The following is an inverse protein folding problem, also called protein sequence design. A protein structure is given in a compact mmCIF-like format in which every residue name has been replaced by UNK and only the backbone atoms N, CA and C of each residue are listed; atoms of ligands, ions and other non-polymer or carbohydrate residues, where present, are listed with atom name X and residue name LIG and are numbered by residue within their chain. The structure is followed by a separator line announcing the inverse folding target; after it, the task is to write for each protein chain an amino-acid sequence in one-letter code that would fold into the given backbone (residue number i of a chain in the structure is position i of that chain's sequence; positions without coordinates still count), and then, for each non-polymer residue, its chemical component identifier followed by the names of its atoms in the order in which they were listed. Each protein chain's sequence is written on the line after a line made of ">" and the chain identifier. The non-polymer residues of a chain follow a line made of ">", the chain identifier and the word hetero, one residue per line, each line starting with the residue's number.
data_IF_543623268803
#
_entry.id   IF_543623268803
#
_cell.length_a   1.000
_cell.length_b   1.000
_cell.length_c   1.000
_cell.angle_alpha   90.00
_cell.angle_beta   90.00
_cell.angle_gamma   90.00
#
_symmetry.space_group_name_H-M   'P 1'
#
loop_
_entity.id
_entity.type
_entity.pdbx_description
1 polymer ?
#
# COMPACT_ATOMS: atom_id res chain seq x y z
N UNK A 1 -54.47 -46.80 36.56
CA UNK A 1 -53.60 -45.21 37.67
C UNK A 1 -52.07 -45.57 36.69
N UNK A 2 -52.46 -44.37 36.01
CA UNK A 2 -51.06 -44.29 34.62
C UNK A 2 -50.67 -42.97 34.80
N UNK A 3 -49.23 -42.63 34.87
CA UNK A 3 -48.37 -41.64 35.12
C UNK A 3 -47.61 -41.43 34.07
N UNK A 4 -48.37 -40.60 33.22
CA UNK A 4 -47.16 -40.42 32.17
C UNK A 4 -46.53 -38.71 31.86
N UNK A 5 -44.74 -39.42 32.10
CA UNK A 5 -44.13 -39.00 32.31
C UNK A 5 -43.94 -37.85 31.09
N UNK A 6 -43.46 -36.76 30.71
CA UNK A 6 -43.28 -35.68 29.89
C UNK A 6 -42.07 -35.27 30.36
N UNK A 7 -41.17 -35.87 28.47
CA UNK A 7 -40.03 -35.40 28.61
C UNK A 7 -39.31 -34.28 27.93
N UNK A 8 -39.45 -33.29 28.50
CA UNK A 8 -39.20 -31.68 27.87
C UNK A 8 -37.28 -31.76 27.31
N UNK A 9 -37.45 -31.79 25.72
CA UNK A 9 -36.17 -31.63 25.47
C UNK A 9 -35.80 -30.52 24.78
N UNK A 10 -34.67 -29.87 26.06
CA UNK A 10 -34.40 -28.62 25.53
C UNK A 10 -33.39 -28.97 24.22
N UNK A 11 -33.49 -28.11 22.97
CA UNK A 11 -33.01 -27.88 21.95
C UNK A 11 -32.14 -26.62 22.19
N UNK A 12 -30.38 -26.90 22.56
CA UNK A 12 -29.88 -25.74 22.85
C UNK A 12 -29.06 -25.87 21.13
N UNK A 13 -29.88 -24.56 20.92
CA UNK A 13 -29.13 -23.99 19.03
C UNK A 13 -28.44 -23.17 19.42
N UNK A 14 -27.15 -23.97 19.17
CA UNK A 14 -25.78 -23.53 19.12
C UNK A 14 -25.56 -22.32 17.83
N UNK A 15 -25.79 -21.68 17.38
CA UNK A 15 -25.81 -20.27 16.50
C UNK A 15 -23.64 -20.50 16.35
N UNK A 16 -23.34 -21.05 15.26
CA UNK A 16 -22.55 -21.00 14.77
C UNK A 16 -22.19 -19.64 14.05
N UNK A 17 -21.61 -18.34 14.28
CA UNK A 17 -21.17 -17.63 13.86
C UNK A 17 -20.05 -18.07 12.42
N UNK A 18 -20.18 -17.93 12.01
CA UNK A 18 -19.51 -18.07 10.70
C UNK A 18 -19.24 -17.13 10.43
N UNK A 19 -17.97 -16.64 11.07
CA UNK A 19 -17.05 -15.71 10.48
C UNK A 19 -16.43 -15.59 8.74
N UNK A 20 -17.26 -14.95 8.37
CA UNK A 20 -16.40 -14.56 6.60
C UNK A 20 -14.81 -14.02 6.94
N UNK A 21 -14.13 -15.24 6.84
CA UNK A 21 -12.67 -14.70 6.14
C UNK A 21 -12.77 -13.45 5.24
N UNK A 22 -12.54 -12.10 5.64
CA UNK A 22 -12.11 -11.33 4.78
C UNK A 22 -11.13 -11.75 3.51
N UNK A 23 -11.56 -11.99 2.45
CA UNK A 23 -10.84 -12.09 1.07
C UNK A 23 -9.45 -10.86 1.16
N UNK A 24 -8.44 -11.80 0.87
CA UNK A 24 -6.92 -10.49 0.87
C UNK A 24 -7.49 -9.50 -0.08
N UNK A 25 -6.71 -8.32 -0.01
CA UNK A 25 -7.66 -7.10 -0.90
C UNK A 25 -6.81 -7.54 -2.11
N UNK A 26 -7.48 -7.50 -3.28
CA UNK A 26 -7.04 -7.54 -4.82
C UNK A 26 -5.71 -6.53 -4.85
N UNK A 27 -4.65 -6.35 -5.45
CA UNK A 27 -4.04 -5.69 -5.98
C UNK A 27 -4.19 -5.69 -7.88
N UNK A 28 -4.29 -4.37 -8.37
CA UNK A 28 -4.01 -4.19 -9.69
C UNK A 28 -3.27 -3.47 -9.51
N UNK A 29 -2.54 -3.79 -11.10
CA UNK A 29 -1.06 -2.97 -11.06
C UNK A 29 -1.28 -2.64 -12.75
N UNK A 30 -1.11 -1.56 -13.44
CA UNK A 30 -0.96 -1.06 -14.86
C UNK A 30 0.73 -0.36 -15.07
N UNK A 31 1.40 -0.61 -16.11
CA UNK A 31 2.29 -0.16 -16.66
C UNK A 31 2.53 0.38 -17.81
N UNK A 32 2.79 1.25 -18.34
CA UNK A 32 2.92 1.87 -19.87
C UNK A 32 4.16 2.68 -20.28
N UNK A 33 4.87 2.67 -21.34
CA UNK A 33 6.39 3.22 -21.45
C UNK A 33 5.46 4.58 -22.11
N UNK A 34 5.92 5.72 -21.66
CA UNK A 34 5.75 7.54 -22.00
C UNK A 34 7.49 7.62 -22.56
N UNK A 35 7.75 8.03 -23.07
CA UNK A 35 9.20 8.55 -23.59
C UNK A 35 10.00 7.82 -22.93
N UNK A 36 11.55 7.94 -22.35
CA UNK A 36 12.15 7.46 -21.68
C UNK A 36 11.71 6.49 -20.36
N UNK A 37 10.53 7.39 -20.24
CA UNK A 37 10.11 6.92 -18.58
C UNK A 37 9.22 5.68 -18.26
N UNK A 38 8.36 5.63 -17.41
CA UNK A 38 7.43 4.51 -17.38
C UNK A 38 6.30 5.52 -16.43
N UNK A 39 4.85 4.89 -17.04
CA UNK A 39 3.70 5.35 -16.33
C UNK A 39 2.95 3.91 -15.49
N UNK A 40 2.86 4.22 -14.43
CA UNK A 40 2.69 3.20 -13.34
C UNK A 40 1.25 3.47 -12.64
N UNK A 41 0.17 2.77 -12.83
CA UNK A 41 -1.24 3.19 -11.90
C UNK A 41 -1.06 1.96 -11.04
N UNK A 42 -2.29 1.99 -9.89
CA UNK A 42 -2.23 1.03 -9.37
C UNK A 42 -3.37 1.13 -8.54
N UNK A 43 -4.06 0.19 -7.77
CA UNK A 43 -4.94 0.38 -7.03
C UNK A 43 -5.34 -1.22 -5.73
N UNK A 44 -5.92 -0.79 -5.13
CA UNK A 44 -6.52 -2.15 -4.02
C UNK A 44 -7.68 -1.53 -2.91
N UNK A 45 -8.97 -1.85 -2.78
CA UNK A 45 -10.17 -1.90 -2.40
C UNK A 45 -9.68 -2.86 -1.01
N UNK A 46 -10.31 -2.09 -0.29
CA UNK A 46 -9.74 -2.58 1.50
C UNK A 46 -11.47 -2.64 2.35
N UNK A 47 -11.45 -3.56 3.09
CA UNK A 47 -12.33 -3.63 4.09
C UNK A 47 -11.35 -2.98 5.44
N UNK A 48 -10.99 -1.26 5.77
CA UNK A 48 -10.48 -0.82 6.50
C UNK A 48 -11.15 0.63 6.94
N UNK A 49 -10.38 0.97 8.21
CA UNK A 49 -10.54 2.54 8.31
C UNK A 49 -9.37 3.19 7.78
N UNK A 50 -10.36 4.27 7.04
CA UNK A 50 -9.74 5.22 6.26
C UNK A 50 -8.59 6.48 6.92
N UNK A 51 -8.90 6.64 7.98
CA UNK A 51 -7.28 7.05 9.04
C UNK A 51 -6.12 6.15 9.09
N UNK A 52 -6.74 4.73 9.56
CA UNK A 52 -5.59 3.82 9.47
C UNK A 52 -4.60 3.94 7.98
N UNK A 53 -5.90 3.71 6.85
CA UNK A 53 -5.02 3.58 5.89
C UNK A 53 -4.24 4.86 5.52
N UNK A 54 -4.51 6.42 6.35
CA UNK A 54 -4.08 7.65 6.04
C UNK A 54 -2.84 7.10 6.87
N UNK A 55 -2.80 7.03 8.19
CA UNK A 55 -1.29 6.64 9.03
C UNK A 55 -0.61 6.21 8.14
N UNK A 56 -0.64 4.90 7.58
CA UNK A 56 0.26 3.91 6.88
C UNK A 56 1.08 4.82 5.95
N UNK A 57 0.19 5.83 4.80
CA UNK A 57 1.26 5.85 3.69
C UNK A 57 1.58 7.50 4.25
N UNK A 58 1.35 7.80 5.36
CA UNK A 58 1.87 8.79 5.56
C UNK A 58 3.32 9.12 6.60
N UNK A 59 3.42 7.61 7.12
CA UNK A 59 4.48 6.98 8.02
C UNK A 59 5.72 7.50 6.91
N UNK A 60 6.30 8.13 6.76
CA UNK A 60 7.66 8.29 6.29
C UNK A 60 9.00 7.58 7.03
N UNK A 61 8.75 7.82 7.86
CA UNK A 61 10.11 7.33 8.52
C UNK A 61 10.41 5.91 8.79
N UNK A 62 9.00 5.05 9.05
CA UNK A 62 8.83 3.44 9.01
C UNK A 62 8.98 3.09 7.65
N UNK A 63 8.80 3.61 6.82
CA UNK A 63 8.42 2.97 5.20
C UNK A 63 9.21 2.11 4.89
N UNK A 64 10.63 2.26 5.07
CA UNK A 64 11.90 1.38 4.92
C UNK A 64 11.52 -0.10 5.96
N UNK A 65 10.68 -0.33 6.92
CA UNK A 65 10.20 -1.37 7.85
C UNK A 65 9.64 -2.33 6.66
N UNK A 66 9.03 -1.66 6.06
CA UNK A 66 7.47 -3.08 5.46
C UNK A 66 7.75 -2.72 3.93
N UNK A 67 8.32 -1.41 3.28
CA UNK A 67 8.19 -1.61 1.70
C UNK A 67 9.59 -2.38 1.46
N UNK A 68 9.36 -3.17 0.56
CA UNK A 68 10.92 -3.88 0.14
C UNK A 68 11.50 -3.31 -0.33
N UNK A 69 12.81 -3.34 -0.46
CA UNK A 69 14.10 -2.64 -1.39
C UNK A 69 14.41 -1.65 -0.97
N UNK A 70 13.71 -0.81 -0.26
CA UNK A 70 13.71 0.35 0.70
C UNK A 70 14.45 0.44 1.41
N UNK A 71 15.90 1.16 1.69
CA UNK A 71 16.53 0.90 3.04
C UNK A 71 16.61 2.02 4.04
N UNK A 72 15.98 3.15 3.37
CA UNK A 72 15.87 3.84 4.65
C UNK A 72 14.76 5.05 3.70
N UNK A 73 14.01 5.51 4.71
CA UNK A 73 13.06 7.02 4.59
C UNK A 73 13.40 7.99 5.42
N UNK A 74 13.50 9.05 5.51
CA UNK A 74 12.88 9.87 6.53
C UNK A 74 12.52 11.58 6.19
N UNK A 75 11.60 11.87 6.84
CA UNK A 75 11.60 13.54 7.02
C UNK A 75 12.30 14.18 7.35
N UNK A 76 12.81 15.47 6.49
CA UNK A 76 14.34 15.65 6.82
C UNK A 76 14.00 17.45 7.15
N UNK A 77 12.59 17.67 6.52
CA UNK A 77 12.25 18.64 7.02
C UNK A 77 10.17 18.77 6.81
N UNK A 78 9.96 19.82 7.66
CA UNK A 78 8.32 19.45 7.60
C UNK A 78 8.11 20.74 7.64
N UNK A 79 7.09 21.37 7.05
CA UNK A 79 6.22 22.80 7.01
C UNK A 79 4.91 22.93 6.68
N UNK A 80 3.96 22.94 8.00
CA UNK A 80 2.76 22.11 7.68
C UNK A 80 2.06 20.73 6.82
N UNK A 81 1.51 21.08 5.98
CA UNK A 81 1.10 20.27 4.59
C UNK A 81 2.41 19.33 3.83
N UNK A 82 3.56 19.92 3.58
CA UNK A 82 4.84 20.02 2.94
C UNK A 82 5.84 19.67 3.96
N UNK A 83 6.82 18.96 3.10
CA UNK A 83 7.58 17.71 3.77
C UNK A 83 8.63 17.58 2.23
N UNK A 84 10.12 17.56 3.13
CA UNK A 84 10.65 16.74 2.36
C UNK A 84 11.45 15.43 2.98
N UNK A 85 11.28 14.65 2.48
CA UNK A 85 11.99 13.26 2.60
C UNK A 85 12.79 12.63 1.50
N UNK A 86 14.27 12.28 2.28
CA UNK A 86 14.81 11.64 2.05
C UNK A 86 14.90 9.61 1.45
N UNK A 87 14.83 9.21 0.72
CA UNK A 87 14.76 8.15 0.48
C UNK A 87 16.09 7.22 -0.27
N UNK A 88 16.36 6.21 0.48
CA UNK A 88 17.27 4.97 -0.64
C UNK A 88 16.83 3.66 -0.22
N UNK A 89 17.40 3.26 -1.28
CA UNK A 89 16.96 1.76 -1.80
C UNK A 89 17.44 0.92 -3.28
N UNK A 90 16.79 -0.15 -3.09
CA UNK A 90 17.57 -0.33 -4.52
C UNK A 90 16.27 -0.71 -5.86
N UNK A 91 16.55 -0.92 -7.11
CA UNK A 91 15.52 -0.79 -7.73
C UNK A 91 16.39 -1.92 -8.94
N UNK A 92 15.57 -2.67 -9.16
CA UNK A 92 15.75 -4.12 -10.14
C UNK A 92 14.98 -5.55 -9.79
N UNK A 93 15.83 -6.76 -10.28
CA UNK A 93 15.33 -7.76 -10.00
C UNK A 93 16.45 -8.76 -10.79
N UNK A 94 16.77 -9.97 -9.83
CA UNK A 94 18.00 -10.93 -10.15
C UNK A 94 19.35 -10.07 -10.59
N UNK A 95 19.75 -10.30 -11.63
CA UNK A 95 21.37 -9.45 -11.57
C UNK A 95 21.84 -8.04 -12.28
N UNK A 96 19.99 -7.31 -12.17
CA UNK A 96 19.50 -6.15 -12.49
C UNK A 96 19.70 -5.33 -11.29
N UNK A 97 20.53 -4.81 -10.03
CA UNK A 97 20.16 -3.74 -9.29
C UNK A 97 21.07 -2.53 -9.60
N UNK A 98 20.29 -1.68 -9.01
CA UNK A 98 20.55 -0.05 -8.80
C UNK A 98 20.07 0.22 -8.10
N UNK A 99 21.46 0.82 -7.14
CA UNK A 99 20.94 1.90 -6.45
C UNK A 99 20.31 3.32 -6.32
N UNK A 100 19.12 3.73 -5.42
CA UNK A 100 18.26 4.59 -5.68
C UNK A 100 18.58 5.50 -4.95
N UNK A 101 18.86 6.97 -4.86
CA UNK A 101 18.56 7.67 -3.62
C UNK A 101 18.14 8.88 -4.20
N UNK A 102 17.31 9.25 -3.53
CA UNK A 102 15.46 10.69 -4.06
C UNK A 102 15.87 11.14 -2.84
N UNK A 103 15.46 12.86 -2.87
CA UNK A 103 14.84 13.75 -2.24
C UNK A 103 13.44 13.78 -2.80
N UNK A 104 12.37 14.01 -1.89
CA UNK A 104 11.10 14.02 -2.75
C UNK A 104 10.35 15.26 -1.82
N UNK A 105 10.09 16.40 -2.54
CA UNK A 105 9.01 17.48 -2.03
C UNK A 105 7.87 16.24 -1.99
N UNK A 106 6.86 16.42 -0.54
CA UNK A 106 6.01 16.13 -0.76
C UNK A 106 5.09 16.84 -0.25
N UNK A 107 3.77 16.69 -0.78
CA UNK A 107 2.43 17.18 -0.58
C UNK A 107 1.47 17.10 0.14
N UNK A 108 0.79 16.99 1.22
CA UNK A 108 -0.15 15.90 1.75
C UNK A 108 -1.61 16.95 1.91
N UNK A 109 -2.40 16.27 1.83
CA UNK A 109 -3.93 16.52 1.78
C UNK A 109 -4.56 14.95 2.78
N UNK A 110 -4.61 15.52 3.77
CA UNK A 110 -4.81 14.54 5.09
C UNK A 110 -5.99 13.70 5.05
N UNK A 111 -5.98 12.72 4.91
CA UNK A 111 -7.28 11.49 4.14
C UNK A 111 -7.37 11.75 2.77
N UNK A 112 -6.70 12.56 1.96
CA UNK A 112 -7.54 12.39 1.08
C UNK A 112 -6.36 12.10 -0.10
N UNK A 113 -5.11 12.51 -0.28
CA UNK A 113 -3.95 12.64 -0.86
C UNK A 113 -2.90 12.84 -0.28
N UNK A 114 -1.89 11.78 -1.07
CA UNK A 114 -0.44 12.89 -1.03
C UNK A 114 0.20 12.69 -2.43
N UNK A 115 0.58 13.85 -2.76
CA UNK A 115 1.55 14.21 -3.98
C UNK A 115 2.76 14.40 -3.69
N UNK A 116 3.89 13.56 -4.53
CA UNK A 116 5.52 13.41 -3.92
C UNK A 116 6.28 13.70 -5.52
N UNK A 117 7.07 14.15 -5.47
CA UNK A 117 8.14 14.57 -6.81
C UNK A 117 9.16 14.76 -5.95
N UNK A 118 10.48 14.18 -6.84
CA UNK A 118 11.73 14.33 -6.73
C UNK A 118 12.49 15.42 -7.28
N UNK A 119 12.74 16.10 -6.17
CA UNK A 119 13.76 17.75 -6.10
C UNK A 119 15.30 17.34 -6.38
N UNK A 120 16.01 16.17 -6.03
CA UNK A 120 17.25 16.07 -6.30
C UNK A 120 17.30 14.27 -6.10
N UNK A 121 18.38 13.78 -6.81
CA UNK A 121 18.73 12.30 -6.47
C UNK A 121 19.31 12.32 -7.77
N UNK A 122 19.02 10.73 -8.35
CA UNK A 122 19.59 9.98 -8.97
C UNK A 122 18.20 9.36 -10.34
N UNK A 123 17.45 10.31 -10.35
CA UNK A 123 16.11 9.74 -11.00
C UNK A 123 15.73 11.04 -11.51
N UNK A 124 16.06 11.13 -12.81
CA UNK A 124 15.76 12.44 -13.92
C UNK A 124 13.92 12.75 -13.69
N UNK A 125 13.52 12.23 -13.26
CA UNK A 125 11.68 12.32 -13.21
C UNK A 125 11.12 11.38 -12.36
N UNK A 126 10.52 11.55 -11.11
CA UNK A 126 9.90 11.18 -10.13
C UNK A 126 8.31 11.85 -9.70
N UNK A 127 7.58 11.33 -10.27
CA UNK A 127 5.96 12.61 -9.42
C UNK A 127 5.64 11.33 -9.23
N UNK A 128 4.72 11.27 -8.37
CA UNK A 128 3.43 10.25 -7.93
C UNK A 128 2.36 11.06 -6.79
N UNK A 129 1.32 10.23 -7.19
CA UNK A 129 0.22 10.62 -6.45
C UNK A 129 -0.78 9.19 -5.82
N UNK A 130 -0.56 9.52 -4.80
CA UNK A 130 -1.24 8.18 -3.92
C UNK A 130 -3.11 9.33 -3.55
N UNK A 131 -4.08 8.66 -3.60
CA UNK A 131 -5.66 9.23 -3.22
C UNK A 131 -6.39 7.80 -2.51
N UNK A 132 -6.97 8.28 -1.27
CA UNK A 132 -8.14 7.58 -0.49
C UNK A 132 -9.06 8.18 -1.22
N UNK A 133 -10.16 6.96 -1.61
CA UNK A 133 -11.31 7.35 -1.46
C UNK A 133 -12.16 6.17 -0.55
N UNK A 134 -13.31 6.95 -0.06
CA UNK A 134 -14.54 5.80 0.88
C UNK A 134 -15.50 5.29 -0.42
N UNK A 135 -15.63 3.78 -0.63
CA UNK A 135 -16.30 3.50 -1.74
C UNK A 135 -17.94 3.37 -0.89
N UNK A 136 -18.77 3.79 -1.67
CA UNK A 136 -20.59 3.38 -1.89
C UNK A 136 -20.47 1.97 -0.44
N UNK A 137 -19.57 1.22 -1.08
CA UNK A 137 -19.08 -0.45 -0.62
C UNK A 137 -19.06 -0.27 0.97
N UNK A 138 -18.05 1.06 1.77
CA UNK A 138 -18.19 0.81 3.01
C UNK A 138 -16.53 0.44 2.90
N UNK A 139 -16.08 0.43 1.55
CA UNK A 139 -14.53 -0.11 1.39
C UNK A 139 -14.04 1.36 0.94
N UNK A 140 -12.07 1.15 2.11
CA UNK A 140 -11.51 2.28 1.26
C UNK A 140 -10.46 1.67 -0.02
N UNK A 141 -10.75 2.93 -1.21
CA UNK A 141 -9.86 2.52 -2.46
C UNK A 141 -8.59 3.04 -1.84
N UNK A 142 -7.25 3.02 -2.43
CA UNK A 142 -6.00 2.96 -2.15
C UNK A 142 -6.07 3.07 -3.54
N UNK A 143 -5.49 4.30 -4.18
CA UNK A 143 -4.74 4.35 -6.21
C UNK A 143 -3.55 5.03 -5.76
N UNK A 144 -2.56 4.98 -6.58
CA UNK A 144 -1.69 5.22 -7.23
C UNK A 144 -1.49 5.50 -8.48
N UNK A 145 -0.90 6.91 -8.88
CA UNK A 145 -0.46 6.94 -10.23
C UNK A 145 0.21 7.85 -9.95
N UNK A 146 1.47 7.33 -10.98
CA UNK A 146 2.84 8.46 -10.90
C UNK A 146 3.46 7.60 -12.19
N UNK A 147 5.24 8.51 -12.52
CA UNK A 147 5.55 8.83 -13.92
C UNK A 147 7.04 8.33 -13.26
N UNK A 148 8.13 7.58 -13.52
CA UNK A 148 9.28 7.45 -13.28
C UNK A 148 10.31 7.16 -14.32
N UNK A 149 11.51 8.34 -14.24
CA UNK A 149 12.08 8.12 -15.70
C UNK A 149 14.12 7.99 -14.79
N UNK A 150 14.47 6.94 -14.74
CA UNK A 150 15.48 7.10 -14.19
C UNK A 150 17.21 7.34 -14.98
N UNK A 151 17.98 8.73 -14.24
CA UNK A 151 18.98 8.61 -15.24
C UNK A 151 19.62 7.80 -15.91
N UNK A 152 19.22 6.41 -15.48
CA UNK A 152 20.44 5.24 -15.90
C UNK A 152 19.54 4.70 -16.73
N UNK A 153 20.31 3.95 -18.07
CA UNK A 153 19.62 3.28 -19.39
C UNK A 153 18.52 2.10 -18.89
N UNK A 154 17.49 2.47 -18.82
CA UNK A 154 16.42 0.82 -18.86
C UNK A 154 16.19 0.05 -19.78
N UNK A 155 17.07 -1.14 -19.71
CA UNK A 155 16.35 -2.18 -21.36
C UNK A 155 15.04 -1.84 -21.73
N UNK A 156 14.89 -1.51 -22.88
CA UNK A 156 13.51 -1.09 -23.65
C UNK A 156 12.54 -2.32 -22.94
N UNK A 157 13.11 -3.91 -23.49
CA UNK A 157 12.21 -4.51 -23.03
C UNK A 157 11.60 -5.62 -22.01
N UNK A 158 12.92 -4.77 -20.92
CA UNK A 158 12.62 -5.39 -19.49
C UNK A 158 12.60 -4.56 -18.62
N UNK A 159 12.26 -3.04 -18.57
CA UNK A 159 12.44 -2.05 -17.91
C UNK A 159 11.02 -2.09 -17.11
N UNK A 160 10.21 -2.04 -18.53
CA UNK A 160 8.61 -1.76 -17.83
C UNK A 160 8.41 -3.54 -17.24
N UNK A 161 8.55 -4.64 -16.81
CA UNK A 161 8.42 -5.89 -16.35
C UNK A 161 9.13 -5.84 -15.03
N UNK A 162 10.39 -5.47 -15.04
CA UNK A 162 11.44 -4.87 -14.08
C UNK A 162 10.10 -4.01 -13.11
N UNK A 163 10.01 -2.63 -14.12
CA UNK A 163 9.27 -1.49 -12.86
C UNK A 163 7.45 -2.36 -12.87
N UNK A 164 7.13 -3.02 -13.18
CA UNK A 164 5.90 -3.75 -13.01
C UNK A 164 5.94 -4.61 -11.64
N UNK A 165 7.04 -5.46 -11.51
CA UNK A 165 6.86 -6.29 -10.31
C UNK A 165 7.85 -5.33 -9.22
N UNK A 166 8.52 -4.41 -9.40
CA UNK A 166 8.72 -3.70 -8.03
C UNK A 166 7.86 -3.04 -7.41
N UNK A 167 7.31 -1.82 -8.58
CA UNK A 167 5.68 -1.45 -8.06
C UNK A 167 4.86 -2.23 -7.63
N UNK A 168 4.16 -3.51 -8.02
CA UNK A 168 3.22 -4.69 -7.52
C UNK A 168 4.03 -5.05 -6.22
N UNK A 169 5.01 -5.55 -5.91
CA UNK A 169 5.63 -5.59 -4.81
C UNK A 169 5.75 -4.68 -3.51
N UNK A 170 6.23 -3.63 -3.88
CA UNK A 170 5.91 -2.29 -3.03
C UNK A 170 4.91 -1.83 -2.48
N UNK A 171 4.23 -1.54 -3.58
CA UNK A 171 2.31 -1.59 -3.36
C UNK A 171 1.25 -2.35 -2.31
N UNK A 172 1.69 -3.82 -2.82
CA UNK A 172 1.07 -4.47 -2.48
C UNK A 172 2.04 -5.17 -0.54
N UNK A 173 2.98 -4.73 -0.24
CA UNK A 173 3.77 -4.61 0.69
C UNK A 173 2.68 -3.53 1.60
N UNK A 174 2.75 -2.12 0.93
CA UNK A 174 2.18 -1.24 1.62
C UNK A 174 0.51 -1.29 2.10
N UNK A 175 -0.20 -1.71 1.43
CA UNK A 175 -1.49 -2.70 1.31
C UNK A 175 -1.33 -3.79 2.77
N UNK A 176 -0.78 -4.65 2.24
CA UNK A 176 -0.64 -5.12 3.65
C UNK A 176 -0.13 -4.84 5.02
N UNK A 177 0.36 -3.98 4.81
CA UNK A 177 0.83 -3.35 6.62
C UNK A 177 -0.42 -2.37 6.36
N UNK A 178 -1.13 -1.63 5.79
CA UNK A 178 -2.47 -0.85 6.37
C UNK A 178 -3.51 -1.92 6.79
N UNK A 179 -3.52 -3.20 6.03
CA UNK A 179 -4.66 -4.31 6.87
C UNK A 179 -4.33 -4.97 7.90
N UNK A 180 -3.00 -5.16 8.18
CA UNK A 180 -2.27 -5.41 9.26
C UNK A 180 -2.78 -4.38 10.77
N UNK A 181 -2.55 -3.28 10.27
CA UNK A 181 -2.20 -2.08 11.64
C UNK A 181 -4.06 -2.23 11.26
N UNK A 182 -5.13 -2.27 10.92
CA UNK A 182 -6.11 -2.06 11.11
C UNK A 182 -6.67 -3.09 11.68
N UNK A 183 -6.05 -4.55 11.34
CA UNK A 183 -6.73 -5.53 12.37
C UNK A 183 -6.17 -5.58 13.57
N UNK A 184 -4.89 -4.75 13.81
CA UNK A 184 -4.67 -4.45 14.76
C UNK A 184 -5.12 -3.65 15.77
N UNK A 185 -5.39 -2.43 15.25
CA UNK A 185 -6.19 -1.92 16.10
C UNK A 185 -7.94 -2.28 16.96
N UNK A 186 -8.44 -3.16 15.76
CA UNK A 186 -9.78 -3.76 15.83
C UNK A 186 -9.48 -4.97 16.71
N UNK A 187 -8.70 -5.41 17.62
CA UNK A 187 -8.42 -6.51 18.02
C UNK A 187 -8.61 -7.36 17.35
N UNK A 188 -8.72 -8.07 16.57
CA UNK A 188 -8.99 -8.82 15.38
C UNK A 188 -7.51 -9.77 15.34
N UNK A 189 -7.22 -10.78 16.07
CA UNK A 189 -6.08 -11.85 15.58
C UNK A 189 -6.07 -11.90 14.40
N UNK A 190 -4.69 -11.66 13.63
CA UNK A 190 -3.78 -11.82 12.89
C UNK A 190 -4.44 -13.72 11.85
N UNK A 191 -4.90 -13.41 10.64
CA UNK A 191 -4.61 -15.15 10.39
C UNK A 191 -3.46 -15.77 10.02
N UNK A 192 -3.48 -16.61 10.61
CA UNK A 192 -2.04 -17.56 10.85
C UNK A 192 -2.09 -17.78 9.34
#
# INVERSE_FOLDING_TARGET
>A
MNRRAAASLLALGCALCTRTAAAAPQVSIETASQGEGVVVTAFADMQVDLGTAWSVISDYDHLAEFIPDMQSSRVVQRDGDRLLVDQAGHFGFLIFQQAITVRLEVVESPRQHIVARAVSGNLRLMEGRYVLEMLATGQVRLSYAGRVEPEFPLPPVVGKAVMRRVMARQFSALVKEIVRRDAAASGVPEPR
#
